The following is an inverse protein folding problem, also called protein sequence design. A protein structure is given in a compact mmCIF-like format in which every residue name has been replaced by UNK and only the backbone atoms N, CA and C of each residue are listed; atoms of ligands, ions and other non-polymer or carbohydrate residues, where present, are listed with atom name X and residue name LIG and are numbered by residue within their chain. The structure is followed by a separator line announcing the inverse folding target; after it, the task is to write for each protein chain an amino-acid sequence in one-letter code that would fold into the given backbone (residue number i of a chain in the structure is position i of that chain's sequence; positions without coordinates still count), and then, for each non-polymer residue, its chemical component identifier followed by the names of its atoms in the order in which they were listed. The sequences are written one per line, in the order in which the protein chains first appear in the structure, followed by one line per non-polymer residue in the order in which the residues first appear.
data_IF_081213932457
#
_entry.id   IF_081213932457
#
_cell.length_a   1.000
_cell.length_b   1.000
_cell.length_c   1.000
_cell.angle_alpha   90.00
_cell.angle_beta   90.00
_cell.angle_gamma   90.00
#
_symmetry.space_group_name_H-M   'P 1'
#
loop_
_entity.id
_entity.type
_entity.pdbx_description
1 polymer ?
#
# COMPACT_ATOMS: atom_id res chain seq x y z
N UNK A 1 4.33 -4.90 30.03
CA UNK A 1 4.63 -5.61 28.61
C UNK A 1 3.97 -3.71 27.62
N UNK A 2 4.56 -3.86 26.78
CA UNK A 2 4.40 -2.40 25.93
C UNK A 2 2.99 -2.37 25.40
N UNK A 3 2.64 -1.34 25.54
CA UNK A 3 0.95 -1.60 25.30
C UNK A 3 0.90 -1.74 23.60
N UNK A 4 0.19 -2.94 22.94
CA UNK A 4 0.61 -2.71 21.43
C UNK A 4 -1.02 -2.34 21.20
N UNK A 5 -0.62 -1.07 20.35
CA UNK A 5 -1.62 -0.39 19.48
C UNK A 5 -2.70 -1.23 18.92
N UNK A 6 -3.80 -1.12 18.24
CA UNK A 6 -4.28 -1.15 17.50
C UNK A 6 -4.43 -1.29 15.70
N UNK A 7 -4.48 -2.12 14.73
CA UNK A 7 -4.23 -1.65 13.98
C UNK A 7 -4.89 0.26 12.92
N UNK A 8 -5.68 0.43 13.49
CA UNK A 8 -6.56 1.39 13.57
C UNK A 8 -5.87 2.45 14.70
N UNK A 9 -5.84 2.36 15.19
CA UNK A 9 -4.59 3.65 16.06
C UNK A 9 -3.64 3.56 15.46
N UNK A 10 -2.52 2.78 14.55
CA UNK A 10 -1.40 2.79 14.43
C UNK A 10 -1.88 3.21 12.92
N UNK A 11 -2.58 2.76 11.95
CA UNK A 11 -3.04 4.03 10.62
C UNK A 11 -3.06 5.53 11.06
N UNK A 12 -3.68 5.47 11.91
CA UNK A 12 -4.66 7.72 12.20
C UNK A 12 -3.28 8.15 12.82
N UNK A 13 -2.69 7.41 13.25
CA UNK A 13 -1.11 8.16 14.26
C UNK A 13 -0.04 8.21 12.86
N UNK A 14 0.01 7.72 11.50
CA UNK A 14 0.72 7.64 10.40
C UNK A 14 0.90 9.21 10.09
N UNK A 15 2.25 9.75 9.85
CA UNK A 15 2.70 10.65 9.55
C UNK A 15 2.44 10.15 8.02
N UNK A 16 1.65 10.52 7.24
CA UNK A 16 1.06 10.58 5.94
C UNK A 16 1.66 11.81 5.00
N UNK A 17 2.46 11.44 3.86
CA UNK A 17 3.29 12.77 2.92
C UNK A 17 2.15 12.96 2.35
N UNK A 18 2.36 14.06 1.56
CA UNK A 18 1.38 14.37 0.23
C UNK A 18 1.33 13.17 -0.51
N UNK A 19 0.37 12.96 -1.80
CA UNK A 19 0.61 11.79 -2.70
C UNK A 19 1.49 12.13 -3.48
N UNK A 20 1.44 13.62 -4.13
CA UNK A 20 2.72 14.62 -4.49
C UNK A 20 4.25 13.93 -4.68
N UNK A 21 4.85 13.99 -2.91
CA UNK A 21 5.63 13.61 -2.73
C UNK A 21 6.03 12.28 -2.84
N UNK A 22 5.47 11.23 -2.55
CA UNK A 22 5.44 10.02 -2.71
C UNK A 22 5.36 9.69 -4.48
N UNK A 23 4.76 10.43 -5.65
CA UNK A 23 4.77 10.58 -6.89
C UNK A 23 6.22 10.70 -7.08
N UNK A 24 6.94 11.84 -7.23
CA UNK A 24 8.43 12.00 -7.08
C UNK A 24 9.25 11.43 -7.14
N UNK A 25 9.25 10.80 -5.33
CA UNK A 25 9.72 9.50 -5.14
C UNK A 25 10.18 8.06 -6.03
N UNK A 26 9.35 7.95 -6.62
CA UNK A 26 8.52 7.11 -7.81
C UNK A 26 8.77 7.64 -9.62
N UNK A 27 9.24 8.99 -9.92
CA UNK A 27 9.49 9.86 -10.97
C UNK A 27 8.01 9.71 -11.70
N UNK A 28 7.06 10.22 -10.92
CA UNK A 28 5.45 10.66 -11.49
C UNK A 28 5.59 12.10 -11.22
N UNK A 29 5.43 12.81 -12.58
CA UNK A 29 5.09 14.15 -12.42
C UNK A 29 3.87 14.74 -12.09
N UNK A 30 3.71 15.60 -10.49
CA UNK A 30 2.91 15.57 -10.43
C UNK A 30 1.52 15.97 -10.92
N UNK A 31 1.58 16.94 -12.71
CA UNK A 31 0.48 17.15 -13.59
C UNK A 31 -0.28 15.79 -13.82
N UNK A 32 0.61 14.51 -13.80
CA UNK A 32 -0.15 13.00 -14.27
C UNK A 32 -0.69 12.58 -12.46
N UNK A 33 -0.70 13.12 -11.76
CA UNK A 33 -1.36 12.63 -10.44
C UNK A 33 -2.80 13.33 -10.14
N UNK A 34 -3.94 12.91 -10.39
CA UNK A 34 -5.40 13.15 -10.00
C UNK A 34 -5.82 13.18 -8.77
N UNK A 35 -5.20 13.97 -7.65
CA UNK A 35 -5.32 13.86 -6.54
C UNK A 35 -6.93 13.68 -6.38
N UNK A 36 -7.28 12.96 -5.07
CA UNK A 36 -8.51 12.69 -4.04
C UNK A 36 -8.30 13.04 -2.87
N UNK A 37 -8.45 14.02 -2.22
CA UNK A 37 -8.09 14.53 -0.80
C UNK A 37 -5.62 15.04 -1.07
N UNK A 38 -5.50 14.46 0.11
CA UNK A 38 -3.81 15.11 0.11
C UNK A 38 -3.23 13.61 0.11
N UNK A 39 -3.65 12.50 0.12
CA UNK A 39 -3.07 11.09 0.49
C UNK A 39 -3.22 10.27 -0.82
N UNK A 40 -4.32 10.44 -1.68
CA UNK A 40 -4.85 9.25 -2.83
C UNK A 40 -4.46 10.38 -3.89
N UNK A 41 -4.11 9.37 -4.91
CA UNK A 41 -4.35 10.31 -6.49
C UNK A 41 -4.51 9.20 -7.58
N UNK A 42 -5.35 9.25 -8.60
CA UNK A 42 -5.32 7.85 -9.93
C UNK A 42 -4.32 8.82 -10.65
N UNK A 43 -3.73 7.60 -11.37
CA UNK A 43 -2.84 7.82 -12.38
C UNK A 43 -3.22 8.13 -13.56
N UNK A 44 -2.24 9.12 -14.54
CA UNK A 44 -2.91 9.62 -15.67
C UNK A 44 -2.96 8.55 -16.78
N UNK A 45 -3.99 8.53 -17.48
CA UNK A 45 -3.95 7.71 -18.56
C UNK A 45 -2.44 7.62 -19.61
N UNK A 46 -2.05 9.22 -19.79
CA UNK A 46 -0.98 9.60 -21.05
C UNK A 46 0.23 9.36 -20.07
N UNK A 47 0.46 9.19 -18.58
CA UNK A 47 1.51 8.86 -18.23
C UNK A 47 1.97 7.35 -18.59
N UNK A 48 0.43 6.60 -17.87
CA UNK A 48 0.67 4.96 -18.24
C UNK A 48 1.41 4.70 -19.76
N UNK A 49 1.21 5.22 -20.58
CA UNK A 49 1.35 4.84 -22.09
C UNK A 49 2.62 4.99 -22.17
N UNK A 50 3.02 6.18 -21.62
CA UNK A 50 4.70 6.97 -21.90
C UNK A 50 5.14 5.45 -21.20
N UNK A 51 5.08 5.14 -19.90
CA UNK A 51 5.64 4.22 -18.98
C UNK A 51 5.95 2.95 -19.64
N UNK A 52 4.87 2.45 -20.30
CA UNK A 52 4.90 0.83 -21.27
C UNK A 52 6.08 0.89 -22.08
N UNK A 53 6.56 2.38 -22.83
CA UNK A 53 8.19 1.96 -23.17
C UNK A 53 9.18 2.01 -22.35
N UNK A 54 9.18 1.85 -20.94
CA UNK A 54 10.41 1.71 -20.15
C UNK A 54 10.72 0.13 -20.04
N UNK A 55 11.83 -0.03 -19.72
CA UNK A 55 12.13 -1.24 -19.20
C UNK A 55 11.77 -2.08 -17.89
N UNK A 56 11.09 -3.29 -17.96
CA UNK A 56 10.16 -3.72 -16.70
C UNK A 56 11.41 -3.96 -15.95
N UNK A 57 10.93 -3.58 -14.20
CA UNK A 57 11.44 -4.24 -13.23
C UNK A 57 11.53 -5.66 -12.54
N UNK A 58 11.90 -5.94 -11.84
CA UNK A 58 11.98 -7.44 -10.95
C UNK A 58 10.02 -7.33 -10.84
N UNK A 59 9.77 -8.36 -10.93
CA UNK A 59 8.65 -8.50 -10.42
C UNK A 59 8.75 -9.70 -9.50
N UNK A 60 8.42 -9.63 -7.78
CA UNK A 60 8.05 -10.21 -6.96
C UNK A 60 6.71 -10.91 -7.02
N UNK A 61 5.94 -12.09 -6.70
CA UNK A 61 4.86 -12.35 -6.27
C UNK A 61 5.11 -13.34 -5.00
N UNK A 62 4.21 -12.72 -3.96
CA UNK A 62 3.70 -13.06 -2.65
C UNK A 62 2.99 -13.85 -2.22
N UNK A 63 2.78 -14.91 -2.24
CA UNK A 63 1.99 -16.10 -2.17
C UNK A 63 1.68 -16.71 -0.78
N UNK A 64 0.73 -17.75 -0.53
CA UNK A 64 0.74 -17.89 0.86
C UNK A 64 0.18 -19.86 0.91
N UNK A 65 0.24 -20.72 2.15
CA UNK A 65 -0.28 -21.97 2.21
C UNK A 65 -1.59 -21.47 2.40
N UNK A 66 -2.91 -22.88 2.30
CA UNK A 66 -3.92 -22.73 2.21
C UNK A 66 -4.45 -21.89 3.73
N UNK A 67 -5.37 -20.96 3.14
CA UNK A 67 -5.73 -20.19 4.33
C UNK A 67 -6.63 -21.43 5.40
N UNK A 68 -5.90 -20.89 6.63
CA UNK A 68 -5.88 -21.86 7.98
C UNK A 68 -7.03 -20.35 8.74
N UNK A 69 -7.61 -20.83 9.90
CA UNK A 69 -8.31 -19.82 10.96
C UNK A 69 -7.20 -19.04 11.82
N UNK A 70 -6.10 -19.41 11.53
CA UNK A 70 -5.14 -18.64 12.30
C UNK A 70 -4.41 -17.57 11.81
N UNK A 71 -5.00 -17.40 10.28
CA UNK A 71 -4.14 -16.81 9.45
C UNK A 71 -3.16 -16.40 8.88
N UNK A 72 -2.41 -16.33 7.44
CA UNK A 72 -1.39 -16.34 7.00
C UNK A 72 -0.39 -14.43 6.96
N UNK A 73 -1.37 -14.07 7.28
CA UNK A 73 -0.24 -12.65 6.45
C UNK A 73 0.15 -12.48 5.63
N UNK A 74 -0.45 -12.57 4.50
CA UNK A 74 -0.07 -12.42 3.53
C UNK A 74 0.10 -10.83 2.78
N UNK A 75 -0.69 -10.05 3.45
CA UNK A 75 -0.93 -8.20 2.71
C UNK A 75 0.12 -7.84 3.66
N UNK A 76 -0.12 -7.95 4.87
CA UNK A 76 1.61 -7.61 6.09
C UNK A 76 2.80 -8.20 5.34
N UNK A 77 2.92 -9.32 4.97
CA UNK A 77 4.23 -9.50 4.14
C UNK A 77 4.47 -9.12 3.15
N UNK A 78 3.49 -8.96 2.09
CA UNK A 78 3.55 -7.86 0.90
C UNK A 78 4.36 -6.70 1.33
N UNK A 79 3.40 -5.79 2.12
CA UNK A 79 3.99 -4.05 2.61
C UNK A 79 5.32 -4.36 3.06
N UNK A 80 5.07 -4.82 4.14
CA UNK A 80 6.91 -5.42 4.56
C UNK A 80 7.98 -5.77 3.99
N UNK A 81 7.96 -6.45 3.02
CA UNK A 81 8.60 -6.61 1.92
C UNK A 81 8.83 -5.38 1.21
N UNK A 82 7.82 -4.59 0.63
CA UNK A 82 8.01 -3.60 0.36
C UNK A 82 8.96 -2.53 0.82
N UNK A 83 8.48 -2.02 2.28
CA UNK A 83 9.07 -1.33 3.29
C UNK A 83 10.45 -1.34 3.17
N UNK A 84 11.04 -3.14 3.49
CA UNK A 84 12.50 -3.46 3.61
C UNK A 84 13.01 -3.63 2.65
N UNK A 85 12.46 -3.50 1.70
CA UNK A 85 13.32 -3.42 0.06
C UNK A 85 13.86 -1.80 0.08
N UNK A 86 13.05 -0.90 0.24
CA UNK A 86 13.44 0.62 0.26
C UNK A 86 14.60 0.77 1.18
N UNK A 87 14.08 -0.01 2.24
CA UNK A 87 14.86 0.00 3.49
C UNK A 87 16.59 -0.27 3.02
N UNK A 88 16.83 -1.25 2.13
CA UNK A 88 17.72 -1.56 1.70
C UNK A 88 18.48 -0.89 0.59
N UNK A 89 17.94 0.07 -0.09
CA UNK A 89 18.45 0.90 -1.02
C UNK A 89 17.74 0.98 -2.47
N UNK A 90 16.48 -0.12 -2.29
CA UNK A 90 15.73 -0.45 -3.60
C UNK A 90 14.74 0.00 -3.70
N UNK A 91 14.08 0.57 -5.01
CA UNK A 91 13.53 1.48 -5.62
C UNK A 91 12.05 0.35 -5.66
N UNK A 92 11.68 0.03 -4.98
CA UNK A 92 10.40 -0.70 -4.83
C UNK A 92 8.99 -0.37 -5.07
N UNK A 93 7.90 -0.48 -5.39
CA UNK A 93 6.68 -0.37 -5.42
C UNK A 93 5.63 -2.30 -5.13
N UNK A 94 4.67 -1.56 -4.09
CA UNK A 94 3.84 -2.80 -3.95
C UNK A 94 2.38 -2.92 -4.67
N UNK A 95 1.90 -3.56 -5.17
CA UNK A 95 0.18 -3.98 -5.53
C UNK A 95 -0.56 -4.58 -4.73
N UNK A 96 -1.63 -4.36 -4.62
CA UNK A 96 -2.58 -4.82 -3.75
C UNK A 96 -3.91 -4.46 -4.25
N UNK A 97 -5.11 -5.57 -3.96
CA UNK A 97 -6.23 -5.06 -4.19
C UNK A 97 -7.50 -4.14 -3.62
N UNK A 98 -8.44 -3.46 -4.04
CA UNK A 98 -9.34 -2.71 -3.33
C UNK A 98 -9.53 -3.47 -2.61
N UNK A 99 -10.47 -3.32 -1.05
CA UNK A 99 -11.39 -4.44 -0.57
C UNK A 99 -12.51 -4.08 -1.35
N UNK A 100 -13.66 -5.07 -0.89
CA UNK A 100 -15.28 -5.01 -1.11
C UNK A 100 -15.30 -4.16 -0.02
N UNK A 101 -16.35 -3.27 0.22
CA UNK A 101 -16.88 -2.38 1.11
C UNK A 101 -18.21 -3.29 2.11
N UNK A 102 -18.49 -4.10 1.76
CA UNK A 102 -19.61 -5.34 1.96
C UNK A 102 -19.01 -5.80 3.37
N UNK A 103 -17.93 -6.18 3.22
CA UNK A 103 -17.44 -6.83 4.89
C UNK A 103 -17.28 -5.86 5.49
N UNK A 104 -17.65 -4.75 5.71
CA UNK A 104 -17.14 -3.38 6.55
C UNK A 104 -18.45 -3.26 7.09
N UNK A 105 -19.71 -3.92 6.86
CA UNK A 105 -20.79 -4.22 7.74
C UNK A 105 -21.47 -5.13 8.38
N UNK A 106 -20.18 -6.36 8.35
CA UNK A 106 -20.65 -8.05 8.70
C UNK A 106 -19.56 -8.03 9.66
N UNK A 107 -18.66 -8.88 9.17
CA UNK A 107 -17.38 -9.35 9.73
C UNK A 107 -16.20 -8.03 9.63
N UNK A 108 -15.88 -7.74 10.56
CA UNK A 108 -14.92 -6.55 10.70
C UNK A 108 -14.18 -6.14 9.71
N UNK A 109 -14.06 -5.36 8.97
CA UNK A 109 -13.29 -4.43 8.00
C UNK A 109 -11.74 -4.58 8.05
N UNK A 110 -11.18 -5.15 7.58
CA UNK A 110 -9.71 -5.43 7.49
C UNK A 110 -8.64 -4.24 6.87
N UNK A 111 -7.13 -4.27 7.37
CA UNK A 111 -6.58 -3.10 7.24
C UNK A 111 -6.07 -3.83 5.87
N UNK A 112 -5.52 -3.10 4.94
CA UNK A 112 -4.33 -3.31 3.73
C UNK A 112 -3.29 -3.80 4.24
N UNK A 113 -3.19 -4.80 5.24
CA UNK A 113 -2.05 -4.87 6.26
C UNK A 113 -2.20 -5.40 7.36
N UNK A 114 -1.39 -5.41 8.48
CA UNK A 114 -1.26 -5.41 10.14
C UNK A 114 -0.08 -4.53 10.31
N UNK A 115 -0.71 -4.40 12.03
CA UNK A 115 0.22 -3.43 12.66
C UNK A 115 1.17 -2.98 12.38
N UNK A 116 2.50 -2.52 11.88
CA UNK A 116 3.23 -1.48 11.11
C UNK A 116 3.35 -1.76 10.04
N UNK A 117 2.78 -2.83 9.23
CA UNK A 117 3.15 -2.70 7.84
C UNK A 117 1.79 -2.68 7.14
N UNK A 118 1.05 -1.51 7.15
CA UNK A 118 -0.02 -1.37 6.69
C UNK A 118 0.30 -0.10 5.29
N UNK A 119 -1.38 -0.69 4.52
CA UNK A 119 -1.30 0.71 3.57
C UNK A 119 -2.38 2.02 4.19
N UNK A 120 -1.95 3.46 4.00
CA UNK A 120 -3.04 4.28 4.35
C UNK A 120 -3.33 5.52 3.43
N UNK A 121 -4.39 5.72 3.55
CA UNK A 121 -5.49 5.81 4.58
C UNK A 121 -6.16 4.15 4.43
N UNK A 122 -6.47 4.35 5.66
CA UNK A 122 -7.55 2.69 5.60
C UNK A 122 -8.77 2.88 6.21
N UNK A 123 -9.13 3.95 6.71
CA UNK A 123 -10.74 4.55 6.44
C UNK A 123 -11.47 5.16 5.42
N UNK A 124 -10.63 5.25 4.04
CA UNK A 124 -11.12 5.70 3.05
C UNK A 124 -11.08 4.55 2.09
#
# INVERSE_FOLDING_TARGET
MAEIKSDIEIARAANKQPIQAVGEKIGIPSEHLLPYGHDKAKVSAAFIREAQGNKDGKLILVTAINPTPAGEGKTTTTVGLGDGLNRIGRKAIICIREASLGPNFGMKGGAAGGGLAQVVPMDD
#
